data_IF_708145317314
#
_entry.id   IF_708145317314
#
_cell.length_a   1.000
_cell.length_b   1.000
_cell.length_c   1.000
_cell.angle_alpha   90.00
_cell.angle_beta   90.00
_cell.angle_gamma   90.00
#
_symmetry.space_group_name_H-M   'P 1'
#
loop_
_entity.id
_entity.type
_entity.pdbx_description
1 polymer ?
#
# COMPACT_ATOMS: atom_id res chain seq x y z
N UNK A 1 -8.02 -11.41 -1.41
CA UNK A 1 -8.14 -10.46 -2.71
C UNK A 1 -7.72 -9.19 -2.03
N UNK A 2 -7.52 -8.36 -2.68
CA UNK A 2 -7.64 -6.64 -1.80
C UNK A 2 -9.19 -6.17 -2.42
N UNK A 3 -9.02 -5.05 -1.50
CA UNK A 3 -10.02 -4.32 -1.72
C UNK A 3 -9.74 -3.14 -1.90
N UNK A 4 -10.68 -2.18 -2.57
CA UNK A 4 -11.26 -0.96 -3.45
C UNK A 4 -10.94 0.03 -2.01
N UNK A 5 -10.38 1.55 -1.84
CA UNK A 5 -11.21 2.66 -0.79
C UNK A 5 -10.91 3.40 -1.96
N UNK A 6 -12.06 3.98 -1.25
CA UNK A 6 -12.71 5.48 -2.44
C UNK A 6 -12.94 6.28 -1.05
N UNK A 7 -12.44 7.65 -1.47
CA UNK A 7 -12.51 8.56 -0.18
C UNK A 7 -13.07 9.59 -1.04
N UNK A 8 -14.24 10.32 -0.88
CA UNK A 8 -14.75 11.73 -1.67
C UNK A 8 -15.22 12.45 -0.39
N UNK A 9 -14.41 13.63 -1.26
CA UNK A 9 -15.13 15.43 -0.08
C UNK A 9 -14.41 15.18 0.91
N UNK A 10 -13.29 14.28 1.59
CA UNK A 10 -12.69 14.10 2.89
C UNK A 10 -12.26 15.46 3.53
N UNK A 11 -13.34 15.84 4.55
CA UNK A 11 -12.16 17.12 5.15
C UNK A 11 -12.15 16.58 6.93
N UNK A 12 -10.97 17.03 7.47
CA UNK A 12 -10.57 16.68 8.60
C UNK A 12 -10.58 18.00 9.14
N UNK A 13 -10.61 18.35 10.84
CA UNK A 13 -10.25 19.51 11.42
C UNK A 13 -10.35 18.88 12.71
N UNK A 14 -9.72 19.79 13.45
CA UNK A 14 -8.99 19.56 15.41
C UNK A 14 -9.47 20.90 15.49
N UNK A 15 -10.43 21.77 16.44
CA UNK A 15 -10.64 22.52 16.85
C UNK A 15 -10.63 23.58 15.38
N UNK A 16 -10.09 24.91 15.46
CA UNK A 16 -9.90 26.08 13.82
C UNK A 16 -9.17 25.26 13.29
N UNK A 17 -8.29 24.46 13.38
CA UNK A 17 -7.68 24.06 12.38
C UNK A 17 -7.93 22.72 11.33
N UNK A 18 -8.04 23.13 10.13
CA UNK A 18 -8.14 22.19 9.23
C UNK A 18 -6.99 21.74 8.94
N UNK A 19 -7.08 20.31 9.01
CA UNK A 19 -5.72 19.43 8.07
C UNK A 19 -6.05 19.30 7.07
N UNK A 20 -7.05 18.72 6.46
CA UNK A 20 -7.24 18.70 4.91
C UNK A 20 -8.85 19.26 4.68
N UNK A 21 -9.16 19.32 3.24
CA UNK A 21 -10.28 19.78 2.86
C UNK A 21 -10.11 19.71 1.29
N UNK A 22 -11.55 18.95 1.66
CA UNK A 22 -12.22 18.60 -0.33
C UNK A 22 -11.28 17.10 -0.87
N UNK A 23 -10.43 16.00 0.18
CA UNK A 23 -9.72 15.23 -0.54
C UNK A 23 -10.82 13.86 -0.96
N UNK A 24 -10.35 14.07 -2.29
CA UNK A 24 -11.02 12.90 -3.04
C UNK A 24 -9.78 11.90 -3.80
N UNK A 25 -9.89 10.31 -3.71
CA UNK A 25 -8.70 9.94 -4.13
C UNK A 25 -9.47 8.38 -4.15
N UNK A 26 -9.11 7.25 -4.96
CA UNK A 26 -9.33 5.86 -5.25
C UNK A 26 -7.95 5.25 -5.02
N UNK A 27 -7.95 4.23 -3.96
CA UNK A 27 -6.93 3.75 -3.84
C UNK A 27 -7.22 2.16 -4.45
N UNK A 28 -6.87 1.67 -5.77
CA UNK A 28 -6.81 0.49 -6.60
C UNK A 28 -7.30 -1.02 -5.60
N UNK A 29 -7.60 -1.85 -5.88
CA UNK A 29 -8.01 -2.81 -5.15
C UNK A 29 -6.26 -3.90 -5.48
N UNK A 30 -5.72 -4.47 -4.61
CA UNK A 30 -4.29 -5.36 -4.84
C UNK A 30 -3.23 -4.31 -4.95
N UNK A 31 -3.37 -3.14 -5.37
CA UNK A 31 -1.86 -2.10 -5.33
C UNK A 31 -1.57 -1.36 -4.59
N UNK A 32 -0.31 -1.42 -4.45
CA UNK A 32 0.64 -0.49 -3.92
C UNK A 32 0.38 1.00 -4.32
N UNK A 33 -0.42 2.10 -3.72
CA UNK A 33 -0.40 3.39 -3.06
C UNK A 33 0.57 3.94 -2.36
N UNK A 34 1.10 5.29 -2.73
CA UNK A 34 1.92 5.85 -1.67
C UNK A 34 1.30 7.24 -1.59
N UNK A 35 1.22 8.02 -0.18
CA UNK A 35 0.88 8.93 -0.08
C UNK A 35 1.81 9.53 0.46
N UNK A 36 2.55 11.18 -0.37
CA UNK A 36 3.89 11.77 -0.05
C UNK A 36 2.90 12.60 0.65
N UNK A 37 3.93 13.91 1.29
CA UNK A 37 3.95 15.37 1.93
C UNK A 37 4.44 15.63 2.67
N UNK A 38 4.82 16.76 3.03
CA UNK A 38 5.95 17.66 4.12
C UNK A 38 4.90 16.91 5.18
N UNK A 39 5.83 16.92 5.93
CA UNK A 39 5.62 16.73 7.51
C UNK A 39 4.65 17.51 8.30
N UNK A 40 3.69 17.20 8.77
CA UNK A 40 2.42 18.07 9.68
C UNK A 40 1.66 18.06 8.25
N UNK A 41 1.54 17.59 6.93
CA UNK A 41 0.33 18.01 6.19
C UNK A 41 -1.11 16.90 6.81
N UNK A 42 -0.82 16.01 7.70
CA UNK A 42 -2.24 15.15 7.93
C UNK A 42 -1.77 13.53 7.68
N UNK A 43 -0.98 12.99 7.02
CA UNK A 43 -0.72 11.91 6.10
C UNK A 43 -1.04 11.00 7.37
N UNK A 44 -0.81 10.82 8.69
CA UNK A 44 -1.01 9.88 9.67
C UNK A 44 -2.37 9.88 9.92
N UNK A 45 -2.94 11.08 10.25
CA UNK A 45 -4.06 11.44 10.32
C UNK A 45 -5.38 10.96 9.43
N UNK A 46 -4.74 11.15 7.89
CA UNK A 46 -5.71 10.32 6.84
C UNK A 46 -5.31 8.87 6.75
N UNK A 47 -4.64 8.12 7.77
CA UNK A 47 -5.08 7.13 7.86
C UNK A 47 -5.53 6.66 9.17
N UNK A 48 -5.70 7.09 10.20
CA UNK A 48 -6.50 6.88 11.10
C UNK A 48 -7.89 6.99 10.95
N UNK A 49 -8.03 8.00 9.96
CA UNK A 49 -9.29 8.15 9.66
C UNK A 49 -9.89 6.83 8.48
N UNK A 50 -9.11 6.70 8.01
CA UNK A 50 -9.47 5.39 6.75
C UNK A 50 -9.77 3.90 7.50
N UNK A 51 -9.03 3.92 8.62
CA UNK A 51 -9.64 3.32 9.58
C UNK A 51 -10.95 3.14 10.41
N UNK A 52 -11.16 4.48 10.46
CA UNK A 52 -12.25 4.73 11.48
C UNK A 52 -11.88 5.01 12.94
N UNK A 53 -10.70 5.44 12.76
CA UNK A 53 -9.91 5.88 14.36
C UNK A 53 -10.59 7.38 14.93
N UNK A 54 -10.70 8.01 13.56
CA UNK A 54 -10.76 9.45 13.69
C UNK A 54 -12.32 9.55 12.57
N UNK A 55 -13.15 10.03 12.81
CA UNK A 55 -14.48 10.27 12.43
C UNK A 55 -14.12 11.60 11.45
N UNK A 56 -13.66 11.67 10.02
CA UNK A 56 -14.26 13.07 9.28
C UNK A 56 -15.26 14.43 9.41
N UNK A 57 -14.75 15.18 9.24
CA UNK A 57 -15.86 16.05 9.49
C UNK A 57 -16.90 16.21 8.53
N UNK A 58 -16.66 15.75 7.21
CA UNK A 58 -17.19 15.97 6.00
C UNK A 58 -17.08 15.05 5.13
N UNK A 59 -17.42 13.99 3.74
CA UNK A 59 -17.40 13.18 3.00
C UNK A 59 -17.37 11.92 3.25
N UNK A 60 -17.15 10.77 2.12
CA UNK A 60 -17.18 9.76 2.34
C UNK A 60 -16.07 8.90 2.45
N UNK A 61 -15.89 7.49 2.87
CA UNK A 61 -14.93 6.54 2.99
C UNK A 61 -15.14 5.23 2.25
N UNK A 62 -15.51 4.90 1.11
CA UNK A 62 -16.26 3.44 1.03
C UNK A 62 -14.93 2.15 1.20
N UNK A 63 -15.08 1.48 1.67
CA UNK A 63 -14.67 0.17 1.31
C UNK A 63 -15.60 -0.97 1.38
N UNK A 64 -14.85 -0.86 -0.13
CA UNK A 64 -15.74 -2.07 -1.39
C UNK A 64 -17.00 -1.21 -1.42
N UNK A 65 -18.19 -1.57 -1.21
CA UNK A 65 -19.42 -0.94 -0.83
C UNK A 65 -19.93 -0.12 -0.16
N UNK A 66 -18.95 -0.24 1.71
CA UNK A 66 -19.07 -0.03 3.19
C UNK A 66 -18.75 1.79 3.25
N UNK A 67 -19.56 2.13 3.50
CA UNK A 67 -19.70 3.51 4.17
C UNK A 67 -19.29 4.05 5.54
N UNK A 68 -17.91 3.74 5.32
CA UNK A 68 -17.09 3.22 6.96
C UNK A 68 -17.49 4.47 7.69
N UNK A 69 -17.27 5.91 7.70
CA UNK A 69 -18.15 7.19 8.72
C UNK A 69 -19.58 6.84 9.34
N UNK A 70 -20.73 5.97 8.38
CA UNK A 70 -21.80 5.69 8.57
C UNK A 70 -22.23 4.89 9.10
N UNK A 71 -21.24 3.73 8.97
CA UNK A 71 -21.56 2.30 9.63
C UNK A 71 -21.89 2.21 11.22
N UNK A 72 -23.14 1.59 11.62
CA UNK A 72 -22.74 0.98 13.20
C UNK A 72 -21.21 0.35 13.69
N UNK A 73 -21.67 0.51 14.66
CA UNK A 73 -20.57 0.20 15.36
C UNK A 73 -20.18 -0.92 15.48
N UNK A 74 -20.95 -2.22 15.14
CA UNK A 74 -20.60 -3.81 15.05
C UNK A 74 -20.41 -3.75 13.66
N UNK A 75 -20.81 -2.69 12.98
CA UNK A 75 -19.84 -3.36 11.23
C UNK A 75 -18.83 -2.27 11.42
N UNK A 76 -18.72 -1.19 11.50
CA UNK A 76 -17.32 -0.89 11.77
C UNK A 76 -16.48 -2.29 12.43
N UNK A 77 -16.68 -2.44 13.72
CA UNK A 77 -15.57 -3.53 13.92
C UNK A 77 -15.35 -4.78 13.35
N UNK A 78 -16.59 -5.23 12.41
CA UNK A 78 -16.11 -6.27 11.69
C UNK A 78 -15.43 -6.00 10.41
N UNK A 79 -15.50 -3.97 9.51
CA UNK A 79 -14.47 -3.75 8.58
C UNK A 79 -13.20 -3.83 9.08
N UNK A 80 -13.04 -3.13 10.67
CA UNK A 80 -11.86 -3.10 11.02
C UNK A 80 -10.87 -4.05 10.81
N UNK A 81 -11.66 -5.45 10.69
CA UNK A 81 -10.64 -7.02 10.51
C UNK A 81 -9.73 -7.02 8.96
N UNK A 82 -10.73 -5.96 8.01
CA UNK A 82 -10.45 -6.33 7.11
C UNK A 82 -8.55 -5.52 6.94
N UNK A 83 -8.22 -4.71 7.97
CA UNK A 83 -7.30 -3.67 7.47
C UNK A 83 -6.14 -4.73 8.92
N UNK A 84 -4.84 -4.31 8.17
CA UNK A 84 -3.91 -4.38 8.57
C UNK A 84 -2.92 -3.39 8.65
N UNK A 85 -2.36 -2.56 10.06
CA UNK A 85 -2.01 -1.59 10.59
C UNK A 85 -0.41 -1.50 10.52
N UNK A 86 0.52 -1.14 10.38
CA UNK A 86 2.00 -0.46 10.65
C UNK A 86 1.95 0.84 10.93
N UNK A 87 1.89 1.30 12.12
CA UNK A 87 1.94 2.51 12.89
C UNK A 87 4.10 2.62 12.45
N UNK A 88 4.45 4.15 12.67
CA UNK A 88 5.58 5.01 12.68
C UNK A 88 6.74 3.93 13.12
N UNK A 89 6.32 3.63 14.64
CA UNK A 89 7.63 2.95 15.45
C UNK A 89 7.07 1.45 15.78
N UNK A 90 5.88 0.55 15.18
CA UNK A 90 6.11 -0.63 14.66
C UNK A 90 4.57 -0.68 16.58
N UNK A 91 4.42 0.11 17.32
CA UNK A 91 3.63 0.35 17.94
C UNK A 91 3.70 -1.25 18.50
N UNK A 92 4.40 -1.78 19.04
CA UNK A 92 4.59 -3.14 19.48
C UNK A 92 4.33 -2.78 21.42
N UNK A 93 3.79 -3.93 22.42
CA UNK A 93 3.13 -3.86 23.34
C UNK A 93 4.74 -4.22 24.44
N UNK A 94 5.16 -3.16 24.64
CA UNK A 94 6.62 -3.42 25.52
C UNK A 94 7.03 -4.66 26.33
N UNK A 95 5.67 -4.67 27.14
CA UNK A 95 5.51 -5.81 28.09
C UNK A 95 5.51 -7.38 28.01
N UNK A 96 5.27 -7.23 26.11
CA UNK A 96 4.87 -8.77 25.06
C UNK A 96 6.64 -8.78 24.72
N UNK A 97 7.18 -10.23 24.40
CA UNK A 97 8.10 -10.37 23.73
C UNK A 97 7.29 -10.60 22.33
N UNK A 98 8.38 -10.54 21.06
CA UNK A 98 7.94 -10.62 19.69
C UNK A 98 6.92 -11.67 19.17
N UNK A 99 7.26 -12.56 19.42
CA UNK A 99 6.26 -13.56 19.28
C UNK A 99 4.83 -13.22 19.61
N UNK A 100 4.59 -13.19 21.33
CA UNK A 100 3.45 -12.60 21.99
C UNK A 100 2.87 -11.48 21.37
N UNK A 101 3.66 -10.58 21.05
CA UNK A 101 2.90 -9.21 19.56
C UNK A 101 2.24 -9.91 18.57
N UNK A 102 2.92 -10.37 17.80
CA UNK A 102 2.66 -11.11 16.45
C UNK A 102 1.23 -12.16 16.99
N UNK A 103 1.57 -12.93 18.16
CA UNK A 103 -0.01 -13.56 18.26
C UNK A 103 -0.97 -13.35 18.55
N UNK A 104 -0.62 -11.66 19.08
CA UNK A 104 -1.69 -11.15 19.61
C UNK A 104 -3.18 -11.01 19.01
N UNK A 105 -3.27 -10.38 17.97
CA UNK A 105 -4.64 -10.68 17.00
C UNK A 105 -5.43 -11.67 16.39
N UNK A 106 -4.34 -12.98 16.74
CA UNK A 106 -5.41 -14.15 16.34
C UNK A 106 -5.37 -14.65 17.61
N UNK A 107 -4.90 -14.66 19.07
CA UNK A 107 -5.81 -14.97 20.06
C UNK A 107 -7.33 -13.72 20.60
N UNK A 108 -7.32 -12.77 20.09
CA UNK A 108 -8.42 -11.77 20.70
C UNK A 108 -9.34 -12.21 19.63
N UNK A 109 -8.87 -12.38 17.91
CA UNK A 109 -10.03 -12.45 17.11
C UNK A 109 -10.48 -13.55 16.30
N UNK A 110 -9.90 -14.47 17.22
CA UNK A 110 -9.65 -16.02 16.41
C UNK A 110 -9.76 -17.31 17.52
N UNK A 111 -10.38 -18.30 17.20
CA UNK A 111 -10.57 -19.45 17.84
C UNK A 111 -9.71 -20.33 17.88
N UNK A 112 -8.75 -19.93 17.18
CA UNK A 112 -7.40 -20.90 17.00
C UNK A 112 -6.90 -21.26 18.08
N UNK A 113 -6.25 -22.91 17.98
CA UNK A 113 -5.21 -23.53 19.06
C UNK A 113 -3.99 -22.80 19.10
N UNK A 114 -3.36 -22.73 20.36
CA UNK A 114 -2.10 -22.20 20.44
C UNK A 114 -1.34 -22.95 19.45
N UNK A 115 -1.14 -24.23 18.83
CA UNK A 115 -0.73 -24.72 17.32
C UNK A 115 -0.28 -24.30 16.02
N UNK A 116 -1.70 -24.32 15.72
CA UNK A 116 -2.48 -23.11 14.42
C UNK A 116 -1.78 -21.67 14.97
N UNK A 117 -1.87 -20.98 16.02
CA UNK A 117 -1.03 -19.69 16.03
C UNK A 117 -0.04 -19.84 15.78
N UNK A 118 0.81 -21.05 16.61
CA UNK A 118 2.46 -21.13 16.45
C UNK A 118 2.67 -20.88 15.19
N UNK A 119 2.43 -21.93 14.39
CA UNK A 119 2.45 -22.02 12.73
C UNK A 119 2.76 -20.77 12.17
N UNK A 120 1.56 -20.12 12.29
CA UNK A 120 1.10 -18.83 11.87
C UNK A 120 1.93 -17.79 11.64
N UNK A 121 2.56 -17.78 13.09
CA UNK A 121 3.15 -16.82 13.95
C UNK A 121 4.63 -17.06 13.21
N UNK A 122 5.14 -17.89 13.33
CA UNK A 122 6.00 -18.39 12.61
C UNK A 122 6.51 -18.15 11.17
N UNK A 123 5.79 -18.76 10.49
CA UNK A 123 5.10 -18.48 9.20
C UNK A 123 5.39 -16.82 8.95
N UNK A 124 4.92 -15.77 10.00
CA UNK A 124 5.05 -14.27 9.18
C UNK A 124 6.28 -13.50 9.78
N UNK A 125 6.63 -15.06 10.89
CA UNK A 125 7.92 -14.26 11.23
C UNK A 125 9.29 -14.03 10.34
N UNK A 126 9.25 -15.17 9.79
CA UNK A 126 9.89 -16.19 8.38
C UNK A 126 9.94 -14.90 7.37
N UNK A 127 8.62 -14.56 6.59
CA UNK A 127 8.21 -13.67 5.88
C UNK A 127 8.91 -12.43 5.79
N UNK A 128 9.05 -11.88 7.50
CA UNK A 128 9.83 -10.96 7.32
C UNK A 128 11.57 -10.50 8.29
N UNK A 129 11.71 -11.90 7.95
CA UNK A 129 13.51 -12.10 8.52
C UNK A 129 13.55 -11.86 9.80
N UNK A 130 12.94 -12.16 10.90
CA UNK A 130 12.81 -12.63 12.21
C UNK A 130 12.76 -14.16 13.17
N UNK A 131 13.30 -15.10 12.71
CA UNK A 131 13.10 -16.28 12.98
C UNK A 131 14.34 -15.98 13.89
N UNK A 132 14.28 -16.52 15.11
CA UNK A 132 15.19 -16.36 16.59
C UNK A 132 15.28 -15.14 17.65
N UNK A 133 13.76 -14.22 16.91
CA UNK A 133 13.40 -13.17 17.89
C UNK A 133 12.50 -13.71 18.57
N UNK A 134 12.19 -14.85 18.36
CA UNK A 134 10.84 -14.74 19.36
C UNK A 134 10.77 -14.59 20.96
N UNK A 135 11.52 -14.43 21.40
CA UNK A 135 11.24 -14.55 23.10
C UNK A 135 12.34 -13.11 23.21
N UNK A 136 12.58 -12.09 22.33
CA UNK A 136 13.52 -10.87 22.50
C UNK A 136 12.26 -10.00 22.82
N UNK A 137 11.87 -9.04 23.73
CA UNK A 137 11.42 -7.95 23.73
C UNK A 137 11.68 -6.62 23.02
N UNK A 138 10.85 -6.23 22.91
CA UNK A 138 10.88 -5.14 22.13
C UNK A 138 12.08 -3.71 22.24
N UNK A 139 12.74 -4.10 23.37
CA UNK A 139 14.00 -3.04 23.80
C UNK A 139 15.19 -3.71 23.42
N UNK A 140 14.98 -5.08 23.46
CA UNK A 140 16.29 -6.07 23.00
C UNK A 140 16.39 -5.69 20.91
N UNK A 141 15.44 -5.50 20.92
CA UNK A 141 15.86 -5.54 19.11
C UNK A 141 16.04 -3.89 18.48
N UNK A 142 16.46 -4.07 17.20
CA UNK A 142 16.84 -2.62 16.52
C UNK A 142 15.47 -2.22 15.86
N UNK A 143 15.67 -1.09 15.16
CA UNK A 143 14.07 -0.08 15.18
C UNK A 143 13.79 -0.83 14.16
N UNK A 144 14.68 -1.53 12.72
CA UNK A 144 14.19 -1.85 11.57
C UNK A 144 13.38 -3.52 12.28
N UNK A 145 14.31 -4.01 13.07
CA UNK A 145 13.08 -5.11 13.54
C UNK A 145 11.76 -4.92 14.25
N UNK A 146 11.88 -4.03 15.01
CA UNK A 146 10.38 -3.51 15.33
C UNK A 146 9.40 -3.03 14.48
N UNK A 147 9.75 -2.74 13.34
CA UNK A 147 8.72 -2.32 11.97
C UNK A 147 8.82 -3.82 11.52
N UNK A 148 9.84 -4.69 11.02
CA UNK A 148 9.29 -5.77 10.30
C UNK A 148 8.42 -6.91 11.89
N UNK A 149 8.50 -6.40 13.09
CA UNK A 149 7.31 -7.23 14.01
C UNK A 149 6.50 -6.45 13.57
N UNK A 150 6.02 -5.01 13.61
CA UNK A 150 4.75 -4.70 13.39
C UNK A 150 4.05 -5.09 11.98
N UNK A 151 5.20 -5.00 10.99
CA UNK A 151 4.58 -5.75 10.00
C UNK A 151 4.06 -6.60 9.43
N UNK A 152 4.45 -8.11 10.80
CA UNK A 152 3.95 -9.56 10.65
C UNK A 152 3.14 -9.33 11.26
N UNK A 153 2.48 -8.49 12.46
CA UNK A 153 1.18 -8.66 13.41
C UNK A 153 0.39 -7.69 12.59
N UNK A 154 1.06 -6.91 11.45
CA UNK A 154 -0.55 -6.44 10.80
C UNK A 154 -1.04 -7.64 9.95
N UNK A 155 0.13 -8.52 9.27
CA UNK A 155 -0.14 -9.35 8.05
C UNK A 155 -1.22 -10.62 8.92
N UNK A 156 -0.85 -10.76 9.86
CA UNK A 156 -1.14 -12.16 10.81
C UNK A 156 -3.01 -12.38 10.61
N UNK A 157 -3.95 -12.01 10.58
CA UNK A 157 -4.78 -11.72 10.00
C UNK A 157 -5.23 -12.27 8.67
N UNK A 158 -4.46 -12.12 8.09
CA UNK A 158 -4.49 -12.14 6.46
C UNK A 158 -5.51 -11.15 5.73
N UNK A 159 -4.99 -9.76 6.30
CA UNK A 159 -5.54 -8.43 5.86
C UNK A 159 -6.49 -8.21 4.32
N UNK A 160 -6.85 -7.58 3.94
CA UNK A 160 -7.37 -7.39 2.80
C UNK A 160 -6.62 -5.65 2.40
N UNK A 161 -6.62 -4.81 3.28
CA UNK A 161 -6.12 -3.68 3.10
C UNK A 161 -4.99 -3.66 3.82
N UNK A 162 -3.39 -3.35 3.85
CA UNK A 162 -2.55 -2.66 4.56
C UNK A 162 -2.21 -1.36 4.29
N UNK A 163 -2.66 -0.71 5.99
CA UNK A 163 -2.14 0.81 6.05
C UNK A 163 -0.75 0.75 6.26
N UNK A 164 0.35 1.59 6.13
CA UNK A 164 1.57 1.40 6.44
C UNK A 164 1.85 2.98 6.61
N UNK A 165 2.12 3.36 7.67
CA UNK A 165 2.94 5.09 8.63
C UNK A 165 4.23 4.78 8.67
N UNK A 166 4.98 5.71 7.79
CA UNK A 166 6.26 6.17 7.39
C UNK A 166 7.12 5.03 8.08
N UNK A 167 7.21 3.65 7.16
CA UNK A 167 7.85 2.79 7.36
C UNK A 167 9.53 2.60 7.27
N UNK A 168 9.86 3.74 6.56
CA UNK A 168 11.27 4.25 6.12
C UNK A 168 11.80 5.02 7.55
N UNK A 169 11.06 5.53 8.21
CA UNK A 169 11.57 6.75 9.08
C UNK A 169 12.39 6.18 10.35
N UNK A 170 13.66 6.55 10.53
CA UNK A 170 14.76 6.13 11.29
C UNK A 170 15.74 4.93 10.68
N UNK A 171 15.33 4.78 9.73
CA UNK A 171 16.20 3.24 9.06
C UNK A 171 17.42 4.04 7.95
N UNK A 172 18.59 3.52 7.81
CA UNK A 172 19.61 3.84 7.01
C UNK A 172 18.66 3.61 5.23
N UNK A 173 19.90 3.59 4.51
CA UNK A 173 18.76 3.83 3.00
C UNK A 173 18.69 1.99 2.44
N UNK A 174 19.58 1.18 3.33
CA UNK A 174 20.15 -0.44 3.00
C UNK A 174 19.01 -0.66 3.60
N UNK A 175 18.30 -0.52 4.86
CA UNK A 175 17.43 -1.37 5.44
C UNK A 175 16.34 -0.57 5.01
N UNK A 176 15.74 0.79 4.39
CA UNK A 176 14.76 0.91 3.90
C UNK A 176 14.51 0.21 2.42
N UNK A 177 15.65 -0.10 2.28
CA UNK A 177 14.96 -0.89 0.39
C UNK A 177 15.24 -2.20 0.76
N UNK A 178 15.48 -2.91 1.91
CA UNK A 178 14.71 -4.20 2.51
C UNK A 178 14.22 -4.35 2.54
N UNK A 179 13.16 -3.26 3.35
CA UNK A 179 11.71 -3.41 4.04
C UNK A 179 10.84 -2.97 2.69
N UNK A 180 11.53 -1.97 1.65
CA UNK A 180 10.61 -1.78 0.27
C UNK A 180 10.49 -3.35 -0.61
N UNK A 181 11.27 -4.40 -0.41
CA UNK A 181 11.88 -5.23 -1.37
C UNK A 181 10.74 -6.15 -0.53
N UNK A 182 10.19 -6.34 1.06
CA UNK A 182 9.72 -7.27 1.61
C UNK A 182 7.82 -6.94 1.40
N UNK A 183 7.54 -5.41 1.64
CA UNK A 183 6.60 -4.76 0.90
C UNK A 183 6.10 -5.01 -0.67
N UNK A 184 6.57 -5.21 -1.67
CA UNK A 184 6.31 -5.60 -3.29
C UNK A 184 6.28 -7.06 -3.16
N UNK A 185 6.94 -7.55 -2.02
CA UNK A 185 6.93 -9.48 -1.99
C UNK A 185 5.60 -9.58 -1.49
N UNK A 186 5.60 -8.92 0.03
CA UNK A 186 4.25 -9.18 0.53
C UNK A 186 3.08 -8.52 -0.23
N UNK A 187 3.14 -7.70 -0.99
CA UNK A 187 1.91 -7.45 -2.60
C UNK A 187 1.60 -8.13 -3.08
N UNK A 188 2.56 -8.94 -3.78
CA UNK A 188 2.61 -9.93 -4.73
C UNK A 188 2.18 -11.33 -4.07
N UNK A 189 2.12 -11.75 -3.38
CA UNK A 189 1.81 -13.22 -2.04
C UNK A 189 0.63 -13.07 -1.59
N UNK A 190 0.08 -11.79 -1.39
CA UNK A 190 -1.39 -11.62 -0.57
C UNK A 190 -2.00 -10.99 -1.66
N UNK A 191 -2.04 -10.00 -2.92
CA UNK A 191 -3.43 -9.80 -3.56
C UNK A 191 -3.57 -8.28 -2.77
N UNK A 192 -3.18 -7.95 -1.63
CA UNK A 192 -3.75 -7.10 -0.52
C UNK A 192 -3.78 -5.34 -1.22
N UNK A 193 -4.42 -4.52 -1.03
CA UNK A 193 -4.62 -3.38 -1.26
C UNK A 193 -3.46 -2.91 -0.11
N UNK A 194 -2.49 -1.94 -0.90
CA UNK A 194 -1.37 -1.43 0.00
C UNK A 194 -1.44 0.29 0.12
N UNK A 195 -1.88 1.15 1.24
CA UNK A 195 -1.70 2.48 1.46
C UNK A 195 -0.51 2.37 2.39
N UNK A 196 0.51 3.15 1.72
CA UNK A 196 2.25 3.89 2.47
C UNK A 196 1.93 5.30 2.88
N UNK A 197 2.12 5.82 3.78
CA UNK A 197 2.24 7.08 3.78
C UNK A 197 4.09 7.45 4.33
N UNK A 198 4.21 7.77 3.24
CA UNK A 198 5.97 8.71 3.60
C UNK A 198 6.70 9.89 3.10
N UNK A 199 7.36 10.34 3.70
CA UNK A 199 7.74 11.09 2.61
C UNK A 199 9.25 11.41 1.74
N UNK A 200 10.00 9.74 1.79
CA UNK A 200 11.08 9.17 1.60
C UNK A 200 10.33 9.47 0.03
N UNK A 201 11.69 9.73 -1.14
CA UNK A 201 11.11 10.30 -2.02
C UNK A 201 11.90 8.96 -3.05
N UNK A 202 13.11 8.12 -2.48
CA UNK A 202 13.25 6.29 -2.81
C UNK A 202 11.93 5.47 -3.39
N UNK A 203 11.61 5.51 -1.63
CA UNK A 203 10.30 4.57 -1.72
C UNK A 203 9.28 4.82 -2.65
N UNK A 204 8.82 6.43 -2.74
CA UNK A 204 8.39 6.42 -3.58
C UNK A 204 8.34 6.55 -5.21
N UNK A 205 9.60 6.42 -5.46
CA UNK A 205 9.93 6.18 -7.00
C UNK A 205 10.11 4.78 -7.68
N UNK A 206 10.08 4.48 -6.20
CA UNK A 206 10.58 2.52 -6.55
C UNK A 206 8.94 1.85 -6.82
N UNK A 207 8.89 2.11 -5.22
CA UNK A 207 7.72 0.83 -4.98
C UNK A 207 6.16 0.73 -5.46
N UNK A 208 5.12 2.04 -5.47
CA UNK A 208 4.26 2.08 -5.85
C UNK A 208 3.78 1.74 -6.87
N UNK A 209 2.57 1.44 -7.12
CA UNK A 209 1.29 1.56 -8.53
C UNK A 209 0.92 3.04 -8.80
N UNK A 210 0.65 3.90 -7.72
CA UNK A 210 0.11 4.80 -7.59
C UNK A 210 0.89 6.05 -6.65
N UNK A 211 1.02 7.47 -6.93
CA UNK A 211 1.14 8.03 -5.93
C UNK A 211 0.27 9.15 -5.68
N UNK A 212 0.03 9.70 -4.66
CA UNK A 212 -0.42 11.27 -4.37
C UNK A 212 0.91 11.77 -3.72
N UNK A 213 0.05 13.10 -3.77
CA UNK A 213 0.50 14.19 -2.95
C UNK A 213 -0.06 15.30 -1.95
N UNK A 214 -0.32 15.21 -1.11
CA UNK A 214 -0.68 15.69 0.01
C UNK A 214 0.21 17.23 0.44
N UNK A 215 -0.11 18.42 -0.09
CA UNK A 215 0.08 20.06 0.06
C UNK A 215 -0.95 20.66 0.45
N UNK A 216 -0.99 21.90 1.53
CA UNK A 216 -2.14 22.85 1.75
C UNK A 216 -3.13 21.97 1.67
N UNK A 217 -3.56 21.66 3.02
CA UNK A 217 -4.65 20.76 2.96
C UNK A 217 -5.51 20.29 1.62
N UNK A 218 -5.03 20.10 0.81
CA UNK A 218 -5.78 19.71 -0.47
C UNK A 218 -4.26 18.19 -0.62
N UNK A 219 -5.53 17.27 -1.56
CA UNK A 219 -4.62 16.34 -2.57
C UNK A 219 -4.27 17.04 -3.98
N UNK A 220 -2.91 17.34 -4.24
CA UNK A 220 -2.55 18.31 -5.22
C UNK A 220 -2.32 17.13 -6.46
N UNK A 221 -2.50 15.63 -6.26
CA UNK A 221 -2.61 15.10 -7.30
C UNK A 221 -2.49 13.50 -6.60
N UNK A 222 -2.82 12.95 -7.56
CA UNK A 222 -3.12 11.44 -6.97
C UNK A 222 -3.56 10.41 -8.63
N UNK A 223 -2.33 9.32 -9.08
CA UNK A 223 -2.48 8.71 -10.08
C UNK A 223 -1.53 7.92 -10.00
N UNK A 224 -1.67 6.77 -11.30
CA UNK A 224 -0.23 6.54 -11.63
C UNK A 224 1.23 6.89 -11.52
N UNK A 225 2.09 6.29 -10.53
CA UNK A 225 3.56 6.77 -10.22
C UNK A 225 4.07 7.50 -11.70
N UNK A 226 3.99 6.96 -12.42
CA UNK A 226 5.09 7.76 -13.85
C UNK A 226 4.17 9.02 -14.12
N UNK A 227 3.08 9.50 -13.63
CA UNK A 227 2.02 11.02 -13.83
C UNK A 227 2.68 11.53 -12.86
N UNK A 228 2.80 11.54 -11.36
CA UNK A 228 3.64 12.30 -10.54
C UNK A 228 4.73 12.48 -10.68
N UNK A 229 5.40 11.47 -11.03
CA UNK A 229 6.87 11.20 -11.74
C UNK A 229 8.04 12.23 -12.72
N UNK A 230 6.68 12.48 -13.41
CA UNK A 230 6.91 13.84 -15.06
C UNK A 230 6.20 14.65 -14.77
N UNK A 231 5.30 15.20 -13.91
CA UNK A 231 4.39 15.93 -13.40
C UNK A 231 5.50 17.56 -13.54
N UNK A 232 4.95 18.57 -14.10
CA UNK A 232 5.36 19.76 -14.13
C UNK A 232 4.63 21.02 -12.74
N UNK A 233 3.68 20.44 -12.20
CA UNK A 233 3.53 20.93 -11.01
C UNK A 233 4.77 21.57 -10.10
N UNK A 234 4.60 22.67 -9.87
CA UNK A 234 5.89 23.71 -8.98
C UNK A 234 6.36 22.53 -7.81
N UNK A 235 5.25 22.59 -6.87
CA UNK A 235 5.12 21.76 -5.75
C UNK A 235 5.98 20.10 -5.68
N UNK A 236 5.47 19.02 -6.78
CA UNK A 236 5.75 18.18 -6.62
C UNK A 236 7.11 18.22 -7.77
N UNK A 237 7.84 19.04 -8.42
CA UNK A 237 9.12 19.09 -8.84
C UNK A 237 10.23 19.41 -7.55
N UNK A 238 9.38 20.80 -6.58
CA UNK A 238 10.12 20.59 -5.73
C UNK A 238 10.22 19.49 -4.71
N UNK A 239 9.63 19.05 -4.49
CA UNK A 239 9.54 17.69 -3.54
C UNK A 239 10.23 16.41 -3.82
N UNK A 240 9.97 16.11 -5.03
CA UNK A 240 10.91 15.02 -5.97
C UNK A 240 12.17 15.68 -6.01
N UNK A 241 12.73 16.95 -6.20
CA UNK A 241 14.15 17.03 -6.40
C UNK A 241 14.65 17.52 -5.03
N UNK A 242 13.95 17.71 -3.78
CA UNK A 242 14.76 17.87 -2.21
C UNK A 242 15.40 19.22 -2.54
N UNK A 243 14.48 20.18 -3.19
CA UNK A 243 15.07 21.56 -3.70
C UNK A 243 14.36 22.86 -2.56
N UNK A 244 15.18 23.81 -2.04
CA UNK A 244 15.19 24.78 -1.24
C UNK A 244 14.31 25.68 -1.45
N UNK A 245 14.19 25.92 -2.92
CA UNK A 245 13.00 26.80 -3.75
C UNK A 245 12.19 26.20 -4.53
N UNK A 246 10.93 26.83 -3.94
CA UNK A 246 9.47 26.53 -4.64
C UNK A 246 8.18 26.66 -3.19
N UNK A 247 7.63 26.03 -3.30
CA UNK A 247 6.32 25.85 -2.70
C UNK A 247 5.95 25.94 -1.14
N UNK A 248 6.94 24.75 -0.93
CA UNK A 248 7.23 23.96 0.66
C UNK A 248 8.32 25.29 1.15
N UNK A 249 7.89 25.57 2.20
CA UNK A 249 8.75 26.55 3.15
C UNK A 249 9.40 26.13 4.41
N UNK A 250 10.47 26.62 5.28
CA UNK A 250 11.08 25.83 6.58
C UNK A 250 9.49 25.28 7.66
N UNK A 251 8.62 26.07 7.34
CA UNK A 251 7.73 26.45 8.14
C UNK A 251 6.33 26.06 8.13
N UNK A 252 6.37 25.37 6.77
CA UNK A 252 5.00 24.50 6.30
C UNK A 252 4.75 25.59 5.25
N UNK A 253 4.43 26.43 5.08
CA UNK A 253 4.03 27.57 3.97
C UNK A 253 4.69 28.57 3.87
N UNK A 254 4.88 28.92 2.68
CA UNK A 254 5.45 30.57 1.94
C UNK A 254 4.45 31.02 1.96
N UNK A 255 4.44 32.45 2.13
CA UNK A 255 3.55 33.52 1.36
C UNK A 255 3.41 33.46 0.29
N UNK A 256 2.38 34.18 -0.27
CA UNK A 256 2.28 33.90 -1.87
C UNK A 256 3.18 35.32 -2.53
N UNK A 257 3.81 36.02 -1.70
CA UNK A 257 4.63 37.19 -1.96
C UNK A 257 6.13 36.90 -1.86
N UNK A 258 6.51 35.67 -0.94
CA UNK A 258 8.12 34.94 -0.91
C UNK A 258 7.83 34.17 -1.83
N UNK A 259 6.72 33.42 -2.48
CA UNK A 259 6.76 32.78 -4.27
C UNK A 259 6.93 34.19 -5.13
N UNK A 260 6.25 34.92 -5.15
CA UNK A 260 6.70 35.85 -6.29
C UNK A 260 8.20 36.45 -6.13
N UNK A 261 8.66 36.74 -4.99
CA UNK A 261 9.90 37.26 -5.14
C UNK A 261 10.78 36.44 -5.45
N UNK A 262 10.84 34.70 -5.24
CA UNK A 262 11.44 33.74 -5.66
C UNK A 262 11.21 33.57 -6.98
N UNK A 263 10.09 33.42 -7.85
CA UNK A 263 9.62 33.51 -9.12
C UNK A 263 10.77 35.08 -10.25
N UNK A 264 10.56 36.22 -9.81
CA UNK A 264 11.48 37.29 -9.65
C UNK A 264 12.71 36.68 -9.72
N UNK A 265 13.59 36.06 -8.59
CA UNK A 265 14.90 35.64 -8.48
C UNK A 265 15.41 34.73 -9.68
N UNK A 266 14.49 34.05 -11.11
CA UNK A 266 14.90 33.26 -11.80
C UNK A 266 14.87 31.64 -11.59
N UNK A 267 14.62 31.33 -10.65
CA UNK A 267 15.22 29.98 -9.97
C UNK A 267 14.33 29.18 -10.70
N UNK A 268 14.60 28.24 -11.92
CA UNK A 268 13.94 27.05 -12.44
C UNK A 268 14.00 25.53 -10.89
N UNK A 269 13.35 25.37 -10.65
CA UNK A 269 12.71 23.77 -9.60
C UNK A 269 13.76 22.64 -10.79
N UNK A 270 14.54 22.72 -11.76
CA UNK A 270 15.16 21.67 -12.40
C UNK A 270 14.43 20.70 -12.91
N UNK A 271 14.93 20.17 -13.53
CA UNK A 271 14.75 19.08 -14.37
C UNK A 271 14.61 17.72 -13.29
N UNK A 272 13.36 17.27 -13.69
CA UNK A 272 12.68 16.39 -12.84
C UNK A 272 13.95 14.81 -13.18
N UNK A 273 14.77 14.11 -11.88
CA UNK A 273 15.29 13.24 -12.34
C UNK A 273 15.06 11.74 -13.13
N UNK A 274 15.80 11.15 -14.05
CA UNK A 274 15.12 9.82 -14.88
C UNK A 274 13.90 9.20 -13.84
N UNK A 275 13.08 8.78 -14.56
CA UNK A 275 12.01 7.85 -13.59
C UNK A 275 12.39 6.71 -13.38
N UNK A 276 13.20 5.71 -12.28
CA UNK A 276 13.43 4.88 -12.62
C UNK A 276 12.52 3.41 -12.48
N UNK A 277 12.94 2.24 -12.64
CA UNK A 277 12.72 1.15 -13.01
C UNK A 277 11.65 1.23 -11.78
N UNK A 278 10.70 0.75 -11.36
CA UNK A 278 9.71 0.03 -10.98
C UNK A 278 10.26 -0.80 -9.79
N UNK A 279 10.66 -1.30 -8.53
CA UNK A 279 10.61 -2.75 -7.92
C UNK A 279 9.91 -3.64 -8.02
N UNK A 280 10.68 -4.50 -8.79
CA UNK A 280 9.75 -6.05 -8.46
C UNK A 280 9.82 -6.65 -7.54
N UNK A 281 8.79 -7.53 -7.11
CA UNK A 281 9.17 -8.97 -6.64
C UNK A 281 9.84 -9.71 -7.01
N UNK A 282 10.57 -9.92 -5.58
CA UNK A 282 12.12 -11.02 -5.81
C UNK A 282 11.99 -12.18 -6.26
N UNK A 283 10.64 -12.96 -6.42
CA UNK A 283 10.14 -14.17 -7.00
C UNK A 283 10.15 -14.17 -8.35
N UNK A 284 10.37 -12.79 -9.03
CA UNK A 284 10.42 -12.87 -10.58
C UNK A 284 8.30 -12.78 -10.75
N UNK A 285 7.82 -12.99 -10.29
CA UNK A 285 6.20 -13.05 -10.21
C UNK A 285 5.95 -11.51 -10.65
N UNK A 286 4.98 -11.52 -11.99
CA UNK A 286 4.46 -10.14 -12.23
C UNK A 286 3.29 -10.19 -11.06
N UNK A 287 3.35 -8.41 -10.75
CA UNK A 287 2.59 -7.99 -9.21
C UNK A 287 0.75 -8.31 -10.65
N UNK A 288 0.15 -8.72 -9.34
CA UNK A 288 -1.53 -8.86 -9.68
C UNK A 288 -2.01 -7.95 -10.46
N UNK A 289 -1.63 -6.55 -10.27
CA UNK A 289 -2.17 -4.95 -10.66
C UNK A 289 -1.68 -4.71 -12.05
N UNK A 290 -0.96 -5.35 -12.67
CA UNK A 290 0.12 -4.78 -13.49
C UNK A 290 -1.10 -4.06 -14.97
N UNK A 291 -1.79 -3.13 -14.70
CA UNK A 291 -3.17 -2.51 -15.47
C UNK A 291 -2.14 -2.10 -16.73
N UNK A 292 -2.02 -1.42 -18.06
CA UNK A 292 -1.92 -0.77 -18.68
C UNK A 292 -1.64 0.51 -18.66
N UNK A 293 -0.18 1.15 -18.36
CA UNK A 293 0.25 2.58 -18.19
C UNK A 293 -1.19 3.11 -18.91
N UNK A 294 -1.65 4.52 -17.36
CA UNK A 294 -2.73 5.04 -17.57
C UNK A 294 -4.47 4.17 -17.79
N UNK A 295 -4.18 3.35 -17.32
CA UNK A 295 -5.22 2.49 -17.07
C UNK A 295 -6.75 3.09 -15.63
N UNK A 296 -5.94 3.22 -14.83
CA UNK A 296 -6.88 4.26 -13.83
C UNK A 296 -6.84 5.25 -14.42
N UNK A 297 -6.20 6.42 -14.81
CA UNK A 297 -6.51 7.52 -15.58
C UNK A 297 -8.36 7.20 -16.77
N UNK A 298 -7.65 6.68 -17.12
CA UNK A 298 -9.25 6.22 -18.40
C UNK A 298 -10.24 5.81 -17.71
N UNK A 299 -9.95 5.04 -16.64
CA UNK A 299 -11.26 4.49 -15.77
C UNK A 299 -11.62 5.56 -15.00
N UNK A 300 -10.89 6.53 -14.61
CA UNK A 300 -11.88 7.82 -13.22
C UNK A 300 -11.54 9.30 -14.26
N UNK A 301 -11.62 9.20 -15.52
CA UNK A 301 -11.83 9.87 -16.53
C UNK A 301 -10.38 11.25 -16.20
N UNK A 302 -9.48 10.95 -15.64
CA UNK A 302 -8.42 12.12 -15.79
C UNK A 302 -7.23 11.90 -16.85
N UNK A 303 -7.00 13.04 -17.45
CA UNK A 303 -5.74 12.96 -18.34
C UNK A 303 -4.58 13.23 -17.55
N UNK A 304 -3.28 12.46 -17.82
CA UNK A 304 -2.19 12.05 -17.34
C UNK A 304 -1.69 13.78 -17.60
N UNK A 305 -0.62 14.33 -16.72
CA UNK A 305 0.57 15.17 -17.87
C UNK A 305 1.51 14.80 -19.10
N UNK A 306 1.28 15.83 -20.08
CA UNK A 306 2.11 15.43 -21.13
C UNK A 306 3.67 14.87 -20.79
N UNK A 307 4.00 13.45 -21.19
CA UNK A 307 4.96 13.01 -20.91
C UNK A 307 4.97 12.02 -19.70
N UNK A 308 4.04 11.70 -19.20
CA UNK A 308 3.43 10.64 -18.20
C UNK A 308 3.62 9.23 -19.04
N UNK A 309 3.52 8.79 -20.17
CA UNK A 309 3.38 8.09 -20.77
C UNK A 309 4.05 8.02 -21.71
N UNK A 310 5.47 7.78 -22.02
CA UNK A 310 6.50 7.59 -23.29
C UNK A 310 6.76 6.40 -23.23
N UNK A 311 6.53 6.07 -24.70
CA UNK A 311 6.94 4.32 -25.06
C UNK A 311 8.37 4.33 -25.40
N UNK A 312 9.00 3.15 -25.63
CA UNK A 312 10.48 2.66 -25.94
C UNK A 312 10.97 3.10 -26.93
N UNK A 313 9.66 4.27 -28.02
CA UNK A 313 10.13 4.68 -29.37
C UNK A 313 10.48 6.19 -29.42
N UNK A 314 9.86 7.22 -28.07
CA UNK A 314 9.55 8.13 -27.28
C UNK A 314 8.51 8.65 -27.76
N UNK A 315 7.42 8.09 -28.00
CA UNK A 315 5.97 8.42 -28.12
C UNK A 315 5.43 8.78 -26.63
N UNK A 316 4.51 10.11 -27.28
CA UNK A 316 4.15 10.28 -25.77
C UNK A 316 2.35 9.83 -26.15
N UNK A 317 2.12 8.82 -25.26
CA UNK A 317 0.48 8.80 -25.28
C UNK A 317 -0.39 9.41 -24.51
N UNK A 318 -0.20 10.78 -24.07
CA UNK A 318 -0.79 12.21 -23.62
C UNK A 318 -1.21 12.00 -24.52
N UNK A 319 -0.79 12.67 -25.51
CA UNK A 319 -0.49 13.88 -26.87
C UNK A 319 -1.92 13.00 -27.66
N UNK A 320 -2.15 11.90 -27.60
CA UNK A 320 -3.19 10.95 -28.25
C UNK A 320 -4.17 10.28 -26.97
N UNK A 321 -3.94 10.92 -26.31
CA UNK A 321 -5.01 10.02 -25.03
C UNK A 321 -6.38 9.89 -25.59
N UNK A 322 -7.30 10.30 -25.97
CA UNK A 322 -8.57 9.86 -26.37
C UNK A 322 -8.43 8.68 -27.52
N UNK A 323 -7.47 8.66 -27.98
CA UNK A 323 -7.01 7.19 -28.87
C UNK A 323 -6.58 6.26 -27.65
N UNK A 324 -5.87 6.76 -27.52
CA UNK A 324 -4.94 5.15 -26.20
C UNK A 324 -6.36 5.12 -25.01
N UNK A 325 -6.85 5.61 -24.70
CA UNK A 325 -8.37 4.80 -24.04
C UNK A 325 -9.26 4.11 -24.82
N UNK A 326 -9.74 4.80 -26.05
CA UNK A 326 -10.51 4.02 -26.65
C UNK A 326 -10.09 2.53 -27.24
N UNK A 327 -8.87 2.24 -27.86
CA UNK A 327 -7.69 1.30 -27.83
C UNK A 327 -7.87 0.45 -26.43
N UNK A 328 -8.00 1.00 -25.20
CA UNK A 328 -7.70 0.08 -24.00
C UNK A 328 -9.60 -0.57 -23.24
N UNK A 329 -10.26 -0.05 -23.98
CA UNK A 329 -11.59 -0.10 -24.05
C UNK A 329 -11.82 -1.31 -25.34
N UNK A 330 -11.27 -1.24 -25.97
CA UNK A 330 -11.87 -2.48 -27.17
C UNK A 330 -11.03 -4.04 -26.43
N UNK A 331 -9.91 -3.80 -25.90
CA UNK A 331 -9.23 -4.98 -25.44
C UNK A 331 -10.11 -5.39 -24.09
N UNK A 332 -10.85 -4.36 -23.31
CA UNK A 332 -11.08 -5.07 -21.92
C UNK A 332 -12.15 -6.23 -21.89
N UNK A 333 -12.33 -6.77 -23.40
CA UNK A 333 -12.86 -7.95 -23.90
C UNK A 333 -12.02 -9.44 -24.06
N UNK A 334 -11.10 -8.80 -24.48
CA UNK A 334 -9.98 -9.73 -24.82
C UNK A 334 -8.41 -9.40 -23.79
N UNK A 335 -7.74 -10.41 -22.92
CA UNK A 335 -6.79 -10.80 -22.20
C UNK A 335 -6.25 -9.26 -22.29
N UNK A 336 -5.82 -8.63 -21.53
CA UNK A 336 -4.84 -7.13 -21.85
C UNK A 336 -3.69 -7.89 -22.85
N UNK A 337 -3.70 -6.92 -23.85
CA UNK A 337 -2.51 -6.86 -24.76
C UNK A 337 -1.14 -6.62 -23.94
N UNK A 338 -0.23 -7.33 -23.95
CA UNK A 338 1.42 -7.34 -24.10
C UNK A 338 1.64 -6.25 -24.37
N UNK A 339 2.71 -5.79 -23.16
CA UNK A 339 3.31 -4.69 -23.39
C UNK A 339 4.17 -4.50 -24.78
N UNK A 340 3.64 -3.12 -25.83
CA UNK A 340 4.65 -3.22 -26.98
C UNK A 340 5.79 -3.64 -26.64
N UNK A 341 6.79 -4.74 -27.39
CA UNK A 341 8.24 -4.98 -27.03
C UNK A 341 8.45 -6.23 -26.46
N UNK A 342 7.55 -7.38 -25.48
CA UNK A 342 7.79 -8.29 -25.29
C UNK A 342 7.66 -9.23 -26.39
N UNK A 343 8.90 -10.30 -26.61
CA UNK A 343 8.89 -11.36 -27.76
C UNK A 343 7.84 -12.06 -27.56
N UNK A 344 7.04 -12.29 -28.84
CA UNK A 344 6.38 -13.18 -29.21
C UNK A 344 6.41 -14.82 -28.23
N UNK A 345 5.71 -15.25 -27.56
CA UNK A 345 5.43 -16.97 -26.96
C UNK A 345 6.28 -17.81 -28.32
N UNK A 346 7.64 -18.57 -28.23
CA UNK A 346 7.35 -19.58 -29.57
C UNK A 346 6.12 -20.24 -29.24
N UNK A 347 5.61 -20.44 -29.91
CA UNK A 347 4.56 -21.85 -30.27
C UNK A 347 5.63 -23.23 -30.25
N UNK A 348 5.11 -23.60 -28.63
CA UNK A 348 5.28 -25.21 -28.55
C UNK A 348 4.11 -26.30 -29.23
N UNK A 349 4.42 -26.79 -29.99
CA UNK A 349 3.74 -27.73 -30.65
C UNK A 349 3.38 -29.41 -29.45
N UNK A 350 2.48 -29.79 -29.42
CA UNK A 350 2.69 -30.89 -28.78
C UNK A 350 1.43 -31.20 -27.36
N UNK A 351 0.70 -31.35 -27.27
CA UNK A 351 -0.50 -31.64 -26.85
C UNK A 351 -0.05 -33.61 -26.57
N UNK A 352 0.23 -33.76 -25.17
CA UNK A 352 0.01 -35.66 -24.68
C UNK A 352 -1.31 -36.07 -24.28
N UNK A 353 -2.48 -36.58 -24.65
CA UNK A 353 -3.58 -37.42 -24.02
C UNK A 353 -3.72 -37.56 -22.82
N UNK A 354 -4.68 -37.27 -22.54
CA UNK A 354 -5.60 -37.45 -21.30
C UNK A 354 -5.04 -38.57 -19.92
N UNK A 355 -4.72 -37.77 -19.18
CA UNK A 355 -4.53 -38.35 -17.40
C UNK A 355 -5.78 -37.97 -16.40
N UNK A 356 -6.34 -38.83 -15.91
CA UNK A 356 -7.50 -39.09 -14.96
C UNK A 356 -6.97 -38.21 -13.79
N UNK A 357 -7.60 -36.83 -13.10
CA UNK A 357 -7.66 -36.90 -11.97
C UNK A 357 -7.78 -38.32 -10.78
N UNK A 358 -7.18 -38.23 -10.05
CA UNK A 358 -7.34 -38.62 -8.70
C UNK A 358 -8.27 -38.11 -7.55
N UNK A 359 -9.45 -39.03 -7.71
CA UNK A 359 -10.48 -38.87 -6.67
C UNK A 359 -10.22 -38.93 -5.33
N UNK A 360 -10.55 -37.72 -4.77
CA UNK A 360 -10.54 -37.77 -3.19
C UNK A 360 -11.16 -38.58 -2.27
N UNK A 361 -10.21 -39.88 -1.46
CA UNK A 361 -11.12 -40.31 -0.20
C UNK A 361 -11.95 -39.52 0.33
N UNK A 362 -13.16 -40.58 0.71
CA UNK A 362 -14.61 -40.16 1.58
C UNK A 362 -13.54 -40.80 3.00
N UNK A 363 -13.59 -39.90 3.71
CA UNK A 363 -14.21 -40.38 5.32
C UNK A 363 -15.43 -41.29 5.27
N UNK A 364 -15.49 -42.44 5.62
CA UNK A 364 -16.41 -43.50 6.51
C UNK A 364 -16.47 -42.97 7.89
N UNK A 365 -17.46 -43.11 8.64
CA UNK A 365 -17.56 -43.45 10.06
C UNK A 365 -17.77 -44.35 10.33
N UNK A 366 -17.20 -44.93 11.46
CA UNK A 366 -17.40 -46.13 12.41
C UNK A 366 -16.91 -45.76 13.75
N UNK A 367 -17.65 -45.89 14.65
CA UNK A 367 -18.28 -45.98 15.98
C UNK A 367 -17.10 -46.69 16.69
N UNK A 368 -16.95 -46.47 18.14
CA UNK A 368 -16.95 -47.01 18.84
C UNK A 368 -16.00 -47.41 19.97
N UNK A 369 -16.03 -46.90 21.39
CA UNK A 369 -15.52 -48.06 22.29
C UNK A 369 -14.73 -47.07 23.24
N UNK A 370 -14.84 -46.42 24.17
CA UNK A 370 -14.74 -47.29 25.45
C UNK A 370 -13.96 -46.63 26.43
N UNK A 371 -14.05 -45.84 27.41
CA UNK A 371 -13.94 -45.62 28.65
C UNK A 371 -13.33 -46.70 30.24
N UNK A 372 -12.11 -46.71 30.80
CA UNK A 372 -12.71 -46.38 31.77
C UNK A 372 -11.01 -45.52 32.71
N UNK A 373 -11.18 -45.17 33.52
CA UNK A 373 -11.73 -44.66 35.14
C UNK A 373 -10.28 -44.77 35.68
N UNK A 374 -10.63 -43.21 36.22
CA UNK A 374 -10.26 -43.28 37.50
C UNK A 374 -8.72 -43.51 37.85
N UNK A 375 -7.95 -42.46 38.32
CA UNK A 375 -6.86 -42.93 39.77
C UNK A 375 -6.04 -40.89 40.30
N UNK A 376 -6.83 -40.97 41.10
CA UNK A 376 -6.47 -40.40 42.29
C UNK A 376 -5.35 -39.17 43.02
N UNK A 377 -5.36 -38.16 42.87
CA UNK A 377 -4.49 -37.28 43.47
C UNK A 377 -3.62 -37.95 44.81
N UNK A 378 -2.43 -37.33 45.34
CA UNK A 378 -1.93 -36.43 46.00
C UNK A 378 -1.73 -35.18 45.45
#
# INVERSE_FOLDING_TARGET
MGVEIRVEGLTKSFGRQTIWQDVSLTLPAGEISVLLGPSGTGKSVFLKTLVGLLKPDRGHIWIGDRDLPRLPESQLYDTRKLFGVLFQDGALFGSMNIYDNIAFPLREHTRKSESEIKRIVMEKMDMVGLLGAEKKLPGEISGGMKKRAGLARALVLDPEILLVDEPDSGLDPVRTAYLNQTIVDLNAQYGATFLIVTHDINTARTVPDNIGLLFRRELVMFGPREMLLSSEEPVVRQFLNARKVGPIGMSEEKDVSELEAEAKMGHDPGKLPPIPPQQMPSDGRLRPTQHAPGAWCAAHGVVPPPGSFIDDQGRDWVKEWPRYVAAMGQTAGATAPAAPGAPAPRGGDGAPPGGALPRRPKHSRDSGGGWPGAGAAP
#
